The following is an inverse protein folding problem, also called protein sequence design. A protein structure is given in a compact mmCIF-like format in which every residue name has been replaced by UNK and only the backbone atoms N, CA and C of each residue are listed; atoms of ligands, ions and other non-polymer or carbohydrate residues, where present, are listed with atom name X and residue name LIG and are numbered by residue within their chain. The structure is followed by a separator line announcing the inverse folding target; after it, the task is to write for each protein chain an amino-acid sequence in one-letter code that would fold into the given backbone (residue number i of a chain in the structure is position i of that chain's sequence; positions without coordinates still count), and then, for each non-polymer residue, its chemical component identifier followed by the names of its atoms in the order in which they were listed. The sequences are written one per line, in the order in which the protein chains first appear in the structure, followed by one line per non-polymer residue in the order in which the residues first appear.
data_IF_134756857796
#
_entry.id   IF_134756857796
#
_cell.length_a   1.000
_cell.length_b   1.000
_cell.length_c   1.000
_cell.angle_alpha   90.00
_cell.angle_beta   90.00
_cell.angle_gamma   90.00
#
_symmetry.space_group_name_H-M   'P 1'
#
loop_
_entity.id
_entity.type
_entity.pdbx_description
1 polymer ?
#
# COMPACT_ATOMS: atom_id res chain seq x y z
N UNK A 1 -11.56 -2.22 5.57
CA UNK A 1 -12.02 -0.76 5.54
C UNK A 1 -11.57 0.20 4.41
N UNK A 2 -10.58 0.27 3.43
CA UNK A 2 -10.36 1.14 2.42
C UNK A 2 -11.48 0.94 1.65
N UNK A 3 -12.33 -0.55 1.11
CA UNK A 3 -13.02 -0.54 0.35
C UNK A 3 -14.36 0.25 0.51
N UNK A 4 -15.08 0.08 1.95
CA UNK A 4 -16.05 0.43 2.41
C UNK A 4 -15.50 2.33 2.34
N UNK A 5 -14.67 2.46 3.38
CA UNK A 5 -14.88 3.90 3.98
C UNK A 5 -13.88 4.76 2.68
N UNK A 6 -13.60 4.28 1.83
CA UNK A 6 -13.17 5.30 0.81
C UNK A 6 -13.87 4.89 -0.57
N UNK A 7 -13.45 3.89 -1.24
CA UNK A 7 -14.24 3.30 -2.30
C UNK A 7 -15.95 3.77 -2.44
N UNK A 8 -15.89 3.10 -1.36
CA UNK A 8 -17.89 2.55 -1.17
C UNK A 8 -18.46 4.29 -1.07
N UNK A 9 -17.55 5.30 -0.89
CA UNK A 9 -18.01 6.55 -0.22
C UNK A 9 -17.70 7.22 -1.10
N UNK A 10 -17.16 6.74 -2.74
CA UNK A 10 -17.03 8.05 -4.10
C UNK A 10 -15.81 8.32 -3.69
N UNK A 11 -14.96 7.95 -2.83
CA UNK A 11 -13.14 8.69 -3.17
C UNK A 11 -12.33 8.14 -4.30
N UNK A 12 -12.19 9.15 -4.97
CA UNK A 12 -11.36 8.76 -6.37
C UNK A 12 -9.96 8.53 -6.48
N UNK A 13 -9.18 8.98 -5.00
CA UNK A 13 -8.04 8.50 -4.64
C UNK A 13 -7.39 9.15 -3.31
N UNK A 14 -6.19 8.81 -2.77
CA UNK A 14 -5.84 9.27 -1.65
C UNK A 14 -4.03 9.00 -1.59
N UNK A 15 -3.45 9.60 -0.66
CA UNK A 15 -2.55 9.14 -0.12
C UNK A 15 -2.38 7.86 0.88
N UNK A 16 -1.61 7.10 -0.08
CA UNK A 16 -1.24 6.01 1.01
C UNK A 16 -0.16 5.85 1.81
N UNK A 17 -0.01 7.23 2.60
CA UNK A 17 1.25 7.23 3.38
C UNK A 17 1.80 6.62 4.57
N UNK A 18 2.93 6.29 4.56
CA UNK A 18 4.10 5.93 5.72
C UNK A 18 4.08 4.49 5.18
N UNK A 19 4.72 3.57 5.73
CA UNK A 19 5.67 2.32 5.62
C UNK A 19 6.77 1.97 6.03
N UNK A 20 7.11 3.20 6.73
CA UNK A 20 8.87 3.37 6.87
C UNK A 20 9.21 2.77 8.35
N UNK A 21 7.99 2.65 9.26
CA UNK A 21 8.08 3.24 10.81
C UNK A 21 8.18 1.61 11.42
N UNK A 22 8.48 0.52 10.72
CA UNK A 22 8.08 -0.90 11.29
C UNK A 22 9.38 -1.13 11.84
N UNK A 23 8.94 -1.49 13.94
CA UNK A 23 10.26 -1.15 14.44
C UNK A 23 10.89 -2.51 14.22
N UNK A 24 11.78 -2.43 14.07
CA UNK A 24 13.32 -3.93 13.94
C UNK A 24 13.16 -4.79 14.49
N UNK A 25 12.77 -4.19 16.28
CA UNK A 25 12.68 -5.15 17.13
C UNK A 25 11.78 -4.85 18.28
N UNK A 26 11.58 -5.94 19.06
CA UNK A 26 10.10 -5.81 20.07
C UNK A 26 8.72 -5.77 19.78
N UNK A 27 8.23 -6.23 18.33
CA UNK A 27 7.29 -6.59 18.05
C UNK A 27 7.03 -8.00 17.63
N UNK A 28 5.99 -8.64 17.67
CA UNK A 28 6.37 -10.23 17.30
C UNK A 28 5.09 -10.22 16.09
N UNK A 29 5.65 -10.73 14.70
CA UNK A 29 4.85 -10.14 13.53
C UNK A 29 3.54 -12.05 13.28
N UNK A 30 2.42 -11.75 13.01
CA UNK A 30 2.08 -13.40 12.83
C UNK A 30 2.53 -14.08 12.16
N UNK A 31 3.57 -14.32 10.90
CA UNK A 31 4.21 -15.06 10.44
C UNK A 31 5.54 -15.43 11.32
N UNK A 32 5.05 -14.99 12.57
CA UNK A 32 6.91 -15.34 13.21
C UNK A 32 8.23 -14.30 12.55
N UNK A 33 8.59 -13.75 11.28
CA UNK A 33 9.56 -13.11 11.16
C UNK A 33 9.87 -11.78 12.23
N UNK A 34 11.21 -11.50 11.99
CA UNK A 34 11.87 -10.39 12.42
C UNK A 34 11.69 -9.40 11.94
N UNK A 35 11.24 -8.04 12.53
CA UNK A 35 11.29 -6.86 12.53
C UNK A 35 12.10 -6.67 11.63
N UNK A 36 13.70 -6.44 11.46
CA UNK A 36 14.78 -6.30 11.13
C UNK A 36 14.20 -7.19 9.00
N UNK A 37 13.66 -8.22 8.90
CA UNK A 37 13.76 -8.98 7.71
C UNK A 37 12.45 -7.96 6.99
N UNK A 38 11.25 -7.52 8.18
CA UNK A 38 10.29 -7.01 7.65
C UNK A 38 10.03 -5.63 7.31
N UNK A 39 10.91 -5.06 7.88
CA UNK A 39 11.00 -3.18 7.70
C UNK A 39 11.26 -3.01 6.46
N UNK A 40 12.27 -3.43 5.65
CA UNK A 40 12.19 -2.72 4.26
C UNK A 40 10.96 -3.07 3.75
N UNK A 41 10.54 -4.39 3.70
CA UNK A 41 9.40 -5.05 2.64
C UNK A 41 8.03 -3.99 3.30
N UNK A 42 7.87 -3.79 4.56
CA UNK A 42 6.76 -3.27 5.07
C UNK A 42 6.03 -2.21 3.84
N UNK A 43 6.83 -1.30 3.14
CA UNK A 43 5.88 -0.25 1.99
C UNK A 43 5.71 -0.99 1.18
N UNK A 44 5.78 -2.88 0.39
CA UNK A 44 5.67 -3.22 -0.43
C UNK A 44 4.44 -4.06 -0.07
N UNK A 45 4.12 -4.23 1.04
CA UNK A 45 2.91 -4.94 1.57
C UNK A 45 1.95 -4.19 1.42
N UNK A 46 2.38 -2.75 2.25
CA UNK A 46 0.97 -1.80 1.96
C UNK A 46 0.52 -1.31 0.73
N UNK A 47 1.60 -1.12 -0.22
CA UNK A 47 1.35 -0.79 -1.76
C UNK A 47 0.35 -2.43 -2.25
N UNK A 48 0.95 -3.54 -2.03
CA UNK A 48 0.05 -4.45 -2.58
C UNK A 48 -1.43 -4.47 -1.93
N UNK A 49 -1.67 -3.97 -0.47
CA UNK A 49 -3.16 -4.03 0.19
C UNK A 49 -3.82 -2.92 -0.87
N UNK A 50 -3.13 -2.02 -1.03
CA UNK A 50 -4.25 -0.32 -1.58
C UNK A 50 -3.90 -0.95 -2.82
N UNK A 51 -3.52 -1.82 -4.01
CA UNK A 51 -3.74 -2.56 -5.38
C UNK A 51 -4.84 -3.29 -4.76
N UNK A 52 -4.64 -4.08 -4.16
CA UNK A 52 -5.83 -5.11 -4.28
C UNK A 52 -7.08 -4.56 -3.72
N UNK A 53 -6.93 -3.79 -2.18
CA UNK A 53 -8.38 -3.52 -2.49
C UNK A 53 -8.65 -2.03 -3.72
N UNK A 54 -8.73 -1.93 -4.88
CA UNK A 54 -8.77 -1.12 -5.80
C UNK A 54 -9.37 -2.17 -6.95
N UNK A 55 -8.33 -3.05 -7.20
CA UNK A 55 -8.84 -4.23 -8.26
C UNK A 55 -10.38 -4.71 -7.59
N UNK A 56 -9.82 -5.64 -6.46
CA UNK A 56 -11.41 -5.89 -6.02
C UNK A 56 -12.52 -5.48 -5.86
N UNK A 57 -12.98 -3.89 -6.10
CA UNK A 57 -13.66 -3.17 -6.14
C UNK A 57 -13.96 -3.24 -7.53
N UNK A 58 -13.01 -3.04 -9.00
CA UNK A 58 -13.00 -3.47 -10.01
C UNK A 58 -13.04 -1.42 -10.51
N UNK A 59 -12.57 -1.21 -9.59
CA UNK A 59 -11.72 0.41 -9.66
C UNK A 59 -10.43 0.55 -10.22
N UNK A 60 -10.03 -0.53 -10.65
CA UNK A 60 -8.49 -0.33 -11.78
C UNK A 60 -9.02 0.71 -12.91
N UNK A 61 -7.57 2.06 -12.70
CA UNK A 61 -7.86 2.75 -13.98
C UNK A 61 -8.78 4.49 -12.99
N UNK A 62 -9.90 3.81 -12.67
CA UNK A 62 -10.80 4.71 -11.97
C UNK A 62 -9.99 5.73 -10.81
N UNK A 63 -9.34 5.25 -10.01
CA UNK A 63 -8.90 5.47 -8.36
C UNK A 63 -7.29 5.17 -8.73
N UNK A 64 -6.90 6.54 -7.73
CA UNK A 64 -5.63 6.64 -8.04
C UNK A 64 -4.60 6.68 -6.25
N UNK A 65 -3.94 5.89 -5.51
CA UNK A 65 -3.13 5.69 -4.85
C UNK A 65 -1.67 6.38 -5.32
N UNK A 66 -1.25 7.06 -3.66
CA UNK A 66 0.39 7.06 -4.19
C UNK A 66 1.02 7.26 -2.53
N UNK A 67 2.26 6.85 -2.66
CA UNK A 67 2.62 6.18 -1.41
C UNK A 67 4.29 7.33 -1.51
N UNK A 68 4.29 7.97 -0.45
CA UNK A 68 5.94 8.07 -0.12
C UNK A 68 7.19 7.27 0.25
N UNK A 69 6.60 6.66 1.22
CA UNK A 69 7.76 5.40 0.95
C UNK A 69 7.62 4.24 0.33
N UNK A 70 8.65 3.69 -0.25
CA UNK A 70 9.08 2.26 -0.85
C UNK A 70 10.49 1.72 -0.57
N UNK A 71 10.03 0.40 -1.33
CA UNK A 71 10.99 -0.26 -1.17
C UNK A 71 11.21 -1.42 -2.90
N UNK A 72 12.46 -1.82 -3.02
CA UNK A 72 11.79 -2.92 -4.19
C UNK A 72 10.76 -3.40 -4.76
N UNK A 73 10.37 -3.17 -5.94
CA UNK A 73 8.98 -3.38 -6.20
C UNK A 73 8.36 -2.50 -5.84
N UNK A 74 8.14 -1.43 -5.09
CA UNK A 74 7.16 -0.72 -4.77
C UNK A 74 6.71 0.63 -5.34
N UNK A 75 7.01 0.76 -6.55
CA UNK A 75 7.08 1.70 -7.70
C UNK A 75 6.51 1.01 -8.75
N UNK A 76 6.58 -0.07 -8.77
CA UNK A 76 5.36 -1.26 -9.94
C UNK A 76 4.07 -1.52 -9.10
N UNK A 77 3.65 -0.92 -8.07
CA UNK A 77 2.63 -1.53 -7.69
C UNK A 77 1.49 -0.03 -7.03
N UNK A 78 2.45 0.97 -6.91
CA UNK A 78 1.51 2.15 -6.79
C UNK A 78 0.94 2.50 -8.34
N UNK A 79 0.23 3.65 -7.83
CA UNK A 79 -0.41 3.60 -9.53
C UNK A 79 -0.32 5.27 -9.73
N UNK A 80 1.06 5.61 -9.63
CA UNK A 80 1.24 6.97 -10.26
C UNK A 80 1.72 6.91 -11.85
N UNK A 81 2.11 5.80 -12.00
CA UNK A 81 2.55 5.26 -13.61
C UNK A 81 0.93 5.79 -14.59
N UNK A 82 0.27 6.06 -13.85
CA UNK A 82 -1.09 5.75 -14.93
C UNK A 82 -1.29 7.74 -14.97
N UNK A 83 -0.45 8.29 -14.19
CA UNK A 83 -0.88 9.95 -14.64
C UNK A 83 0.21 10.90 -15.23
N UNK A 84 1.45 9.87 -16.16
CA UNK A 84 2.26 10.44 -17.27
C UNK A 84 1.37 10.13 -18.31
N UNK A 85 0.15 10.09 -19.19
CA UNK A 85 -0.10 9.80 -20.38
C UNK A 85 -1.57 10.65 -20.69
#
# INVERSE_FOLDING_TARGET
MIKTNLIGMGISGWMADFGEYLPASGVKFYDNQSGEVLHNKWPVLWAKLNREAVEESGKLGDIVFWMRAGFSESASIDMTDNISK
#
